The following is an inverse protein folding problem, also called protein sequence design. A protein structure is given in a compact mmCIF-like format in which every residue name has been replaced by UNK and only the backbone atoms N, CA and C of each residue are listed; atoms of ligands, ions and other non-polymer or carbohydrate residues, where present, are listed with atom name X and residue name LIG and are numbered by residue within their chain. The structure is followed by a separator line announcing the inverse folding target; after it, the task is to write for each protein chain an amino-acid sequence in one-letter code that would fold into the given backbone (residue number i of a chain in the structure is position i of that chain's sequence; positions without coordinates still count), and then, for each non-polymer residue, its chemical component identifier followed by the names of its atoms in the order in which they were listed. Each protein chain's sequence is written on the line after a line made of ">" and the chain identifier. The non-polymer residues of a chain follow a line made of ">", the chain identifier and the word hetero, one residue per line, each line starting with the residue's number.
data_IF_299804210358
#
_entry.id   IF_299804210358
#
_cell.length_a   1.000
_cell.length_b   1.000
_cell.length_c   1.000
_cell.angle_alpha   90.00
_cell.angle_beta   90.00
_cell.angle_gamma   90.00
#
_symmetry.space_group_name_H-M   'P 1'
#
loop_
_entity.id
_entity.type
_entity.pdbx_description
1 polymer ?
#
# COMPACT_ATOMS: atom_id res chain seq x y z
N UNK A 1 11.12 -16.62 3.85
CA UNK A 1 11.43 -16.81 2.38
C UNK A 1 11.32 -15.12 2.34
N UNK A 2 11.58 -14.48 1.39
CA UNK A 2 11.53 -13.00 1.12
C UNK A 2 10.11 -12.60 0.69
N UNK A 3 10.09 -11.91 1.17
CA UNK A 3 8.93 -10.70 1.32
C UNK A 3 8.20 -10.62 -0.06
N UNK A 4 6.65 -11.25 -0.07
CA UNK A 4 5.95 -11.11 -1.38
C UNK A 4 5.46 -9.00 -1.61
N UNK A 5 6.19 -8.27 -2.64
CA UNK A 5 6.23 -7.30 -2.90
C UNK A 5 4.55 -6.76 -4.06
N UNK A 6 4.22 -5.59 -3.36
CA UNK A 6 2.88 -5.81 -3.15
C UNK A 6 2.90 -3.94 -4.23
N UNK A 7 1.90 -3.58 -5.20
CA UNK A 7 1.96 -2.44 -5.47
C UNK A 7 0.49 -2.12 -5.28
N UNK A 8 0.07 -1.12 -4.88
CA UNK A 8 -1.60 -0.36 -4.59
C UNK A 8 -1.65 0.57 -5.66
N UNK A 9 -2.87 0.23 -6.24
CA UNK A 9 -3.84 1.09 -7.35
C UNK A 9 -4.77 1.49 -6.85
N UNK A 10 -4.82 2.72 -6.54
CA UNK A 10 -6.14 3.61 -5.83
C UNK A 10 -5.82 3.46 -4.15
N UNK A 11 -5.33 4.99 -4.14
CA UNK A 11 -5.18 4.74 -2.40
C UNK A 11 -6.22 5.50 -1.53
N UNK A 12 -7.51 4.55 -1.94
CA UNK A 12 -8.79 5.37 -1.44
C UNK A 12 -9.34 4.71 -0.04
N UNK A 13 -10.24 4.29 0.43
CA UNK A 13 -10.45 3.48 1.22
C UNK A 13 -10.00 2.23 1.57
N UNK A 14 -9.74 1.53 0.82
CA UNK A 14 -9.38 0.25 0.93
C UNK A 14 -8.14 0.09 0.45
N UNK A 15 -7.72 0.90 -0.05
CA UNK A 15 -5.90 0.81 -0.70
C UNK A 15 -5.37 1.45 1.16
N UNK A 16 -5.85 2.13 1.59
CA UNK A 16 -5.04 2.60 2.42
C UNK A 16 -5.55 1.09 3.98
N UNK A 17 -6.65 0.31 4.00
CA UNK A 17 -6.81 -0.26 4.96
C UNK A 17 -6.09 -1.38 4.64
N UNK A 18 -5.80 -1.58 3.09
CA UNK A 18 -4.74 -2.65 2.83
C UNK A 18 -3.92 -2.62 3.10
N UNK A 19 -2.54 -1.30 2.99
CA UNK A 19 -1.42 -0.62 3.73
C UNK A 19 -1.32 -1.16 4.78
N UNK A 20 -2.58 -0.81 5.71
CA UNK A 20 -2.71 -0.71 7.26
C UNK A 20 -1.90 -1.85 7.59
N UNK A 21 -2.93 -3.30 6.99
CA UNK A 21 -2.95 -4.56 7.67
C UNK A 21 -2.00 -5.30 6.96
N UNK A 22 -1.02 -4.76 5.82
CA UNK A 22 0.38 -4.82 5.16
C UNK A 22 1.00 -4.76 6.33
N UNK A 23 1.53 -3.71 7.33
CA UNK A 23 2.33 -3.27 8.00
C UNK A 23 2.61 -4.44 8.77
N UNK A 24 1.58 -4.78 9.40
CA UNK A 24 1.33 -5.91 10.26
C UNK A 24 1.65 -7.42 10.15
N UNK A 25 1.78 -7.68 8.35
CA UNK A 25 2.01 -8.53 8.14
C UNK A 25 3.55 -8.74 7.62
N UNK A 26 4.43 -9.58 8.41
CA UNK A 26 5.72 -10.18 7.91
C UNK A 26 5.83 -10.87 6.98
N UNK A 27 5.14 -11.18 5.70
CA UNK A 27 5.12 -11.66 4.76
C UNK A 27 4.97 -10.67 3.58
N UNK A 28 4.63 -9.46 3.58
CA UNK A 28 3.96 -8.57 2.88
C UNK A 28 4.83 -7.47 2.83
N UNK A 29 5.05 -7.19 1.96
CA UNK A 29 6.26 -5.67 1.62
C UNK A 29 5.54 -4.78 0.59
N UNK A 30 5.00 -3.63 0.92
CA UNK A 30 4.21 -2.63 0.17
C UNK A 30 5.08 -1.82 -0.46
N UNK A 31 5.47 -1.91 -1.80
CA UNK A 31 6.93 -1.32 -2.70
C UNK A 31 6.21 0.16 -3.03
N UNK A 32 5.26 0.25 -3.75
CA UNK A 32 4.45 1.43 -4.08
C UNK A 32 2.95 1.45 -4.36
N UNK A 33 2.94 2.82 -4.28
CA UNK A 33 1.24 3.55 -4.35
C UNK A 33 1.25 4.17 -5.45
N UNK A 34 -0.24 3.78 -5.96
CA UNK A 34 -0.59 5.22 -7.36
C UNK A 34 -1.93 5.53 -7.14
N UNK A 35 -1.83 6.69 -7.07
CA UNK A 35 -3.11 7.59 -7.10
C UNK A 35 -3.05 8.73 -8.13
N UNK A 36 -3.94 9.21 -8.66
CA UNK A 36 -3.47 10.00 -9.62
C UNK A 36 -4.47 11.42 -8.92
N UNK A 37 -5.41 11.25 -7.90
CA UNK A 37 -5.88 12.02 -7.60
C UNK A 37 -5.56 12.64 -5.98
N UNK A 38 -4.57 11.93 -5.58
CA UNK A 38 -4.04 11.96 -4.31
C UNK A 38 -2.37 12.57 -4.33
N UNK A 39 -2.14 13.47 -3.57
CA UNK A 39 -0.46 14.06 -3.28
C UNK A 39 0.03 12.93 -2.43
N UNK A 40 1.36 13.01 -2.56
CA UNK A 40 2.14 12.87 -1.74
C UNK A 40 2.15 12.74 -0.30
N UNK A 41 1.79 14.14 0.09
CA UNK A 41 1.71 14.67 1.40
C UNK A 41 0.44 14.61 1.62
N UNK A 42 -1.07 14.40 1.14
CA UNK A 42 -2.27 14.09 1.74
C UNK A 42 -2.35 12.73 2.14
N UNK A 43 -1.25 11.81 1.33
CA UNK A 43 -1.86 10.15 1.27
C UNK A 43 -1.16 10.06 2.84
#
# INVERSE_FOLDING_TARGET
>A
MAPIKVGINGFGRIGRIVLRNAIEHPEIEVVAVNDPFIEPHYA
#
